data_IF_321662729445
#
_entry.id   IF_321662729445
#
_cell.length_a   1.000
_cell.length_b   1.000
_cell.length_c   1.000
_cell.angle_alpha   90.00
_cell.angle_beta   90.00
_cell.angle_gamma   90.00
#
_symmetry.space_group_name_H-M   'P 1'
#
loop_
_entity.id
_entity.type
_entity.pdbx_description
1 polymer ?
#
# COMPACT_ATOMS: atom_id res chain seq x y z
N UNK A 1 -14.54 57.21 -68.11
CA UNK A 1 -14.81 56.93 -66.54
C UNK A 1 -15.22 55.39 -67.04
N UNK A 2 -14.76 54.53 -65.89
CA UNK A 2 -14.81 53.84 -65.13
C UNK A 2 -16.19 53.26 -63.99
N UNK A 3 -16.21 52.37 -64.13
CA UNK A 3 -15.94 51.31 -63.32
C UNK A 3 -16.35 49.89 -63.64
N UNK A 4 -16.22 48.79 -64.18
CA UNK A 4 -16.42 47.01 -64.12
C UNK A 4 -16.55 46.87 -62.27
N UNK A 5 -17.39 46.60 -61.66
CA UNK A 5 -17.47 45.84 -60.72
C UNK A 5 -17.40 44.26 -60.78
N UNK A 6 -16.61 43.51 -60.80
CA UNK A 6 -16.71 42.28 -60.60
C UNK A 6 -17.10 41.38 -59.29
N UNK A 7 -18.45 41.06 -58.99
CA UNK A 7 -18.29 40.16 -57.73
C UNK A 7 -17.30 39.28 -57.54
N UNK A 8 -16.44 39.01 -56.75
CA UNK A 8 -15.25 38.30 -56.90
C UNK A 8 -16.28 37.80 -55.17
N UNK A 9 -16.44 36.26 -55.34
CA UNK A 9 -17.39 35.45 -53.92
C UNK A 9 -15.68 34.76 -53.36
N UNK A 10 -15.03 35.73 -52.52
CA UNK A 10 -13.96 34.63 -51.85
C UNK A 10 -14.51 33.90 -51.14
N UNK A 11 -14.33 32.90 -51.40
CA UNK A 11 -14.53 31.57 -50.67
C UNK A 11 -13.13 31.43 -49.77
N UNK A 12 -13.20 31.90 -48.19
CA UNK A 12 -12.56 31.70 -47.25
C UNK A 12 -12.69 30.40 -47.20
N UNK A 13 -11.59 29.25 -47.17
CA UNK A 13 -11.71 27.93 -46.26
C UNK A 13 -11.76 28.59 -44.58
N UNK A 14 -13.30 28.60 -44.22
CA UNK A 14 -12.72 28.65 -42.56
C UNK A 14 -12.52 27.45 -42.37
N UNK A 15 -10.87 27.05 -41.83
CA UNK A 15 -10.50 26.45 -41.24
C UNK A 15 -10.94 25.99 -40.04
N UNK A 16 -12.26 25.36 -40.05
CA UNK A 16 -13.10 25.01 -38.43
C UNK A 16 -11.96 23.86 -37.73
N UNK A 17 -10.84 24.08 -37.16
CA UNK A 17 -9.70 23.04 -36.31
C UNK A 17 -10.57 22.80 -35.14
N UNK A 18 -11.06 21.94 -35.31
CA UNK A 18 -11.87 21.38 -34.46
C UNK A 18 -11.37 21.04 -32.85
N UNK A 19 -12.49 20.99 -32.15
CA UNK A 19 -11.55 20.56 -30.59
C UNK A 19 -12.08 19.07 -30.27
N UNK A 20 -11.00 18.17 -30.04
CA UNK A 20 -11.51 16.98 -29.54
C UNK A 20 -12.15 16.66 -28.77
N UNK A 21 -12.88 15.69 -28.72
CA UNK A 21 -14.15 14.89 -27.53
C UNK A 21 -13.72 13.67 -27.20
N UNK A 22 -13.85 13.83 -26.04
CA UNK A 22 -13.87 12.52 -25.25
C UNK A 22 -15.16 11.75 -24.82
N UNK A 23 -15.80 10.91 -25.41
CA UNK A 23 -17.09 10.68 -25.42
C UNK A 23 -17.27 9.45 -25.25
N UNK A 24 -18.62 8.75 -24.48
CA UNK A 24 -18.31 7.08 -24.03
C UNK A 24 -20.27 6.94 -23.36
N UNK A 25 -19.80 5.85 -23.06
CA UNK A 25 -21.30 5.24 -22.12
C UNK A 25 -20.86 4.40 -21.01
N UNK A 26 -21.28 4.70 -19.81
CA UNK A 26 -21.15 3.41 -18.74
C UNK A 26 -22.64 2.86 -18.69
N UNK A 27 -22.10 1.62 -17.91
CA UNK A 27 -22.95 0.44 -17.51
C UNK A 27 -22.49 -0.19 -16.35
N UNK A 28 -23.80 -0.40 -15.52
CA UNK A 28 -24.98 -0.19 -15.84
C UNK A 28 -25.50 1.38 -16.00
N UNK A 29 -26.40 2.02 -16.19
CA UNK A 29 -26.25 3.57 -16.62
C UNK A 29 -26.77 4.31 -14.54
N UNK A 30 -27.69 3.33 -14.42
CA UNK A 30 -28.01 3.96 -13.13
C UNK A 30 -27.26 4.17 -11.83
N UNK A 31 -25.81 3.38 -11.97
CA UNK A 31 -24.87 3.49 -11.28
C UNK A 31 -24.24 4.92 -11.31
N UNK A 32 -23.70 5.56 -11.96
CA UNK A 32 -23.31 6.81 -12.77
C UNK A 32 -23.62 7.81 -12.53
N UNK A 33 -23.70 8.96 -11.87
CA UNK A 33 -24.40 10.18 -11.98
C UNK A 33 -23.27 11.05 -12.58
N UNK A 34 -22.05 11.16 -12.62
CA UNK A 34 -21.18 12.26 -13.08
C UNK A 34 -19.60 11.23 -12.99
N UNK A 35 -18.76 12.34 -13.89
CA UNK A 35 -17.37 11.52 -14.34
C UNK A 35 -16.14 12.96 -14.43
N UNK A 36 -15.74 12.59 -13.48
CA UNK A 36 -14.26 13.64 -13.77
C UNK A 36 -13.40 13.27 -14.20
N UNK A 37 -12.94 14.45 -15.03
CA UNK A 37 -11.69 14.13 -15.89
C UNK A 37 -10.26 15.12 -15.81
N UNK A 38 -9.37 13.76 -14.95
CA UNK A 38 -8.11 13.90 -14.87
C UNK A 38 -6.91 13.94 -15.86
N UNK A 39 -5.53 14.80 -15.90
CA UNK A 39 -4.45 14.52 -16.58
C UNK A 39 -3.41 13.87 -15.92
N UNK A 40 -3.06 13.47 -15.68
CA UNK A 40 -2.29 12.22 -14.43
C UNK A 40 -0.86 12.62 -15.45
N UNK A 41 0.13 12.92 -13.65
CA UNK A 41 1.19 13.15 -13.85
C UNK A 41 2.27 12.84 -12.95
N UNK A 42 3.64 12.58 -12.53
CA UNK A 42 4.24 12.32 -11.90
C UNK A 42 4.00 12.64 -10.21
N UNK A 43 3.51 14.03 -10.00
CA UNK A 43 3.09 13.82 -8.92
C UNK A 43 1.30 14.21 -7.86
N UNK A 44 0.70 14.12 -9.27
CA UNK A 44 -0.81 13.92 -8.69
C UNK A 44 -1.39 14.54 -10.10
N UNK A 45 -2.92 14.14 -9.62
CA UNK A 45 -3.87 14.19 -10.91
C UNK A 45 -4.19 15.82 -11.55
N UNK A 46 -4.34 16.18 -12.41
CA UNK A 46 -4.54 17.92 -12.48
C UNK A 46 -6.11 17.78 -13.30
N UNK A 47 -6.79 18.47 -12.48
CA UNK A 47 -8.52 18.47 -12.94
C UNK A 47 -8.44 19.11 -14.50
N UNK A 48 -9.15 18.24 -15.46
CA UNK A 48 -9.49 18.73 -16.67
C UNK A 48 -10.80 19.90 -16.89
N UNK A 49 -12.09 18.66 -16.60
CA UNK A 49 -13.59 18.58 -16.40
C UNK A 49 -14.48 17.81 -15.88
N UNK A 50 -15.40 18.03 -15.54
CA UNK A 50 -16.73 17.03 -15.31
C UNK A 50 -17.67 16.79 -16.28
N UNK A 51 -17.72 15.48 -16.58
CA UNK A 51 -19.65 15.25 -17.17
C UNK A 51 -20.97 14.98 -16.37
N UNK A 52 -21.57 15.68 -16.26
CA UNK A 52 -23.17 14.91 -16.07
C UNK A 52 -23.01 13.24 -16.95
N UNK A 53 -23.75 12.37 -15.85
CA UNK A 53 -24.14 11.31 -16.67
C UNK A 53 -25.07 10.94 -17.51
N UNK A 54 -25.91 10.80 -18.57
CA UNK A 54 -27.55 11.03 -19.38
C UNK A 54 -28.09 9.70 -18.47
N UNK A 55 -28.77 9.66 -18.23
CA UNK A 55 -30.15 8.21 -18.14
C UNK A 55 -29.92 7.16 -18.73
N UNK A 56 -28.83 7.37 -20.36
CA UNK A 56 -28.36 6.27 -21.10
C UNK A 56 -27.17 5.51 -20.76
N UNK A 57 -26.75 6.45 -19.28
CA UNK A 57 -25.13 6.52 -19.47
C UNK A 57 -24.33 7.23 -19.68
N UNK A 58 -24.27 7.56 -21.05
CA UNK A 58 -23.76 8.60 -21.79
C UNK A 58 -23.40 9.96 -21.30
N UNK A 59 -21.91 10.29 -21.63
CA UNK A 59 -21.06 11.30 -21.80
C UNK A 59 -19.95 11.90 -22.07
N UNK A 60 -19.57 13.08 -22.33
CA UNK A 60 -19.12 13.93 -23.12
C UNK A 60 -17.93 15.28 -22.35
N UNK A 61 -16.83 15.03 -22.59
CA UNK A 61 -15.44 16.11 -22.05
C UNK A 61 -15.59 16.83 -23.88
N UNK A 62 -15.50 17.94 -23.50
CA UNK A 62 -14.69 18.70 -24.72
C UNK A 62 -13.73 19.52 -24.35
N UNK A 63 -12.61 18.90 -24.87
CA UNK A 63 -11.33 19.51 -24.71
C UNK A 63 -10.98 20.53 -25.04
N UNK A 64 -10.36 21.38 -24.57
CA UNK A 64 -9.13 22.49 -25.11
C UNK A 64 -8.63 22.63 -26.20
N UNK A 65 -8.47 23.33 -27.06
CA UNK A 65 -7.41 22.87 -28.20
C UNK A 65 -5.47 23.18 -27.94
N UNK A 66 -5.35 23.68 -26.21
CA UNK A 66 -4.11 23.62 -25.74
C UNK A 66 -4.25 22.35 -24.68
N UNK A 67 -5.25 21.70 -24.67
CA UNK A 67 -5.28 20.50 -23.88
C UNK A 67 -4.23 19.45 -24.40
N UNK A 68 -2.83 19.01 -23.45
CA UNK A 68 -1.49 18.39 -23.79
C UNK A 68 -1.82 16.59 -23.99
N UNK A 69 -1.21 16.39 -24.93
CA UNK A 69 -0.95 14.94 -24.55
C UNK A 69 -0.06 14.19 -23.75
N UNK A 70 -1.01 12.78 -22.88
CA UNK A 70 -0.62 12.45 -21.81
C UNK A 70 -1.39 11.35 -21.62
N UNK A 71 -1.04 11.02 -20.66
CA UNK A 71 -2.27 9.98 -19.71
C UNK A 71 -3.07 11.03 -19.19
N UNK A 72 -4.28 9.92 -19.16
CA UNK A 72 -5.50 10.36 -18.62
C UNK A 72 -6.39 9.98 -17.40
N UNK A 73 -6.87 10.71 -16.54
CA UNK A 73 -8.08 9.60 -15.96
C UNK A 73 -9.34 10.31 -15.60
N UNK A 74 -9.97 8.64 -16.32
CA UNK A 74 -11.37 9.17 -15.45
C UNK A 74 -11.93 8.69 -14.22
N UNK A 75 -12.51 9.51 -13.58
CA UNK A 75 -13.08 8.73 -12.07
C UNK A 75 -14.46 9.09 -12.05
N UNK A 76 -15.41 7.83 -11.70
CA UNK A 76 -16.54 7.93 -11.65
C UNK A 76 -17.01 7.82 -10.28
N UNK A 77 -16.68 7.42 -9.14
CA UNK A 77 -16.93 7.35 -7.48
C UNK A 77 -15.80 7.57 -6.52
N UNK A 78 -15.92 7.55 -5.35
CA UNK A 78 -15.17 7.66 -4.45
C UNK A 78 -15.11 6.56 -3.34
N UNK A 79 -13.82 5.51 -3.15
CA UNK A 79 -12.03 6.74 -3.27
C UNK A 79 -11.94 7.04 -4.24
N UNK A 80 -11.73 7.77 -4.74
CA UNK A 80 -11.03 8.10 -6.00
C UNK A 80 -10.10 7.46 -6.84
N UNK A 81 -9.09 6.93 -6.16
CA UNK A 81 -8.05 5.70 -6.41
C UNK A 81 -8.80 4.47 -6.72
N UNK A 82 -9.80 4.49 -6.19
CA UNK A 82 -10.25 3.08 -6.73
C UNK A 82 -11.10 2.85 -7.67
N UNK A 83 -12.23 4.16 -7.73
CA UNK A 83 -13.16 4.09 -8.80
C UNK A 83 -13.00 4.82 -9.80
N UNK A 84 -11.45 4.47 -10.55
CA UNK A 84 -10.99 5.06 -12.14
C UNK A 84 -10.54 3.96 -13.17
N UNK A 85 -10.48 4.71 -13.97
CA UNK A 85 -9.56 4.17 -15.13
C UNK A 85 -8.77 4.85 -15.77
N UNK A 86 -7.75 4.59 -16.38
CA UNK A 86 -6.49 5.31 -17.20
C UNK A 86 -6.37 5.19 -18.66
N UNK A 87 -6.18 6.51 -19.62
CA UNK A 87 -6.30 6.08 -20.89
C UNK A 87 -4.95 7.24 -21.46
N UNK A 88 -4.85 6.79 -22.90
CA UNK A 88 -3.91 7.81 -23.67
C UNK A 88 -4.63 9.11 -24.52
N UNK A 89 -4.85 9.78 -24.18
CA UNK A 89 -4.85 11.19 -25.23
C UNK A 89 -3.62 11.71 -25.75
N UNK A 90 -3.81 12.04 -27.25
CA UNK A 90 -2.97 12.55 -28.47
C UNK A 90 -2.82 13.41 -29.50
N UNK A 91 -4.16 14.31 -29.37
CA UNK A 91 -4.91 15.14 -29.82
C UNK A 91 -5.50 14.16 -30.99
N UNK A 92 -6.37 13.39 -30.65
CA UNK A 92 -7.19 12.66 -31.21
C UNK A 92 -8.62 12.88 -30.23
N UNK A 93 -10.07 12.03 -31.44
CA UNK A 93 -11.08 11.76 -30.60
C UNK A 93 -11.07 10.73 -30.21
N UNK A 94 -11.97 10.52 -28.89
CA UNK A 94 -12.15 9.28 -28.15
C UNK A 94 -13.38 8.87 -27.77
N UNK A 95 -13.61 7.75 -28.17
CA UNK A 95 -15.37 7.43 -27.83
C UNK A 95 -15.04 5.97 -27.12
N UNK A 96 -15.46 5.65 -25.97
CA UNK A 96 -15.44 4.47 -25.13
C UNK A 96 -16.89 3.99 -24.32
N UNK A 97 -16.72 2.92 -24.51
CA UNK A 97 -17.78 2.19 -23.64
C UNK A 97 -16.98 1.73 -21.57
N UNK A 98 -17.39 1.88 -20.89
CA UNK A 98 -17.20 1.17 -19.71
C UNK A 98 -18.21 0.24 -18.76
N UNK A 99 -18.08 -0.76 -18.71
CA UNK A 99 -18.84 -1.60 -18.52
C UNK A 99 -18.10 -2.22 -16.63
N UNK A 100 -18.95 -2.41 -15.64
CA UNK A 100 -18.57 -1.89 -14.13
C UNK A 100 -17.67 -3.59 -13.86
N UNK A 101 -18.88 -4.27 -14.99
CA UNK A 101 -17.67 -6.36 -14.97
C UNK A 101 -16.41 -6.14 -15.78
N UNK A 102 -16.71 -5.46 -16.84
CA UNK A 102 -15.83 -5.82 -18.13
C UNK A 102 -14.24 -4.84 -18.14
N UNK A 103 -14.59 -3.63 -17.66
CA UNK A 103 -13.99 -2.30 -17.64
C UNK A 103 -13.55 -1.49 -19.07
N UNK A 104 -13.09 -0.84 -19.33
CA UNK A 104 -13.43 -0.05 -20.04
C UNK A 104 -12.90 -0.60 -21.53
N UNK A 105 -13.67 -0.14 -22.94
CA UNK A 105 -13.08 -1.05 -24.46
C UNK A 105 -13.03 0.60 -25.50
N UNK A 106 -12.67 0.54 -25.81
CA UNK A 106 -12.44 1.67 -26.78
C UNK A 106 -12.96 1.47 -28.18
N UNK A 107 -13.92 2.68 -28.72
CA UNK A 107 -14.78 2.32 -30.03
C UNK A 107 -13.55 3.33 -31.26
N UNK A 108 -13.28 4.44 -30.57
CA UNK A 108 -12.25 5.27 -31.21
C UNK A 108 -11.04 5.64 -30.41
N UNK A 109 -10.15 5.48 -31.30
CA UNK A 109 -8.65 5.82 -30.03
C UNK A 109 -7.37 4.64 -30.83
N UNK A 110 -6.71 5.32 -31.59
CA UNK A 110 -5.95 4.09 -32.43
C UNK A 110 -4.92 3.58 -31.48
N UNK A 111 -4.43 5.25 -30.41
CA UNK A 111 -3.39 4.63 -29.23
C UNK A 111 -3.30 3.76 -28.25
N UNK A 112 -4.70 3.78 -27.55
CA UNK A 112 -5.53 2.88 -26.92
C UNK A 112 -5.86 1.63 -27.62
N UNK A 113 -6.15 1.72 -28.32
CA UNK A 113 -6.92 0.45 -29.17
C UNK A 113 -5.35 -0.37 -29.24
N UNK A 114 -4.93 0.29 -29.65
CA UNK A 114 -2.96 -0.54 -29.82
C UNK A 114 -2.50 -1.05 -28.81
N UNK A 115 -2.43 -0.13 -27.81
CA UNK A 115 -2.22 -0.49 -26.23
C UNK A 115 -3.04 -2.10 -25.83
N UNK A 116 -3.97 -1.89 -25.89
CA UNK A 116 -5.12 -3.09 -25.43
C UNK A 116 -5.00 -4.57 -26.40
N UNK A 117 -4.19 -3.70 -27.80
CA UNK A 117 -3.71 -5.21 -28.18
C UNK A 117 -3.08 -5.74 -28.08
N UNK A 118 -1.89 -4.95 -28.15
CA UNK A 118 -0.11 -5.52 -27.65
C UNK A 118 -0.50 -6.03 -26.37
N UNK A 119 -1.41 -5.67 -25.01
CA UNK A 119 -1.45 -6.72 -23.99
C UNK A 119 -2.33 -8.05 -23.81
N UNK A 120 -3.04 -7.54 -24.73
CA UNK A 120 -3.76 -9.13 -25.29
C UNK A 120 -3.06 -10.21 -25.84
N UNK A 121 -1.87 -9.97 -26.80
CA UNK A 121 -1.27 -10.82 -27.61
C UNK A 121 0.06 -11.26 -26.89
N UNK A 122 0.16 -10.09 -26.05
CA UNK A 122 1.16 -10.69 -24.84
C UNK A 122 0.88 -11.90 -23.97
N UNK A 123 -0.57 -11.41 -23.32
CA UNK A 123 -0.92 -12.49 -22.40
C UNK A 123 -0.51 -13.58 -22.84
N UNK A 124 -1.22 -13.61 -24.58
CA UNK A 124 -2.07 -14.84 -25.22
C UNK A 124 -0.19 -15.81 -25.33
N UNK A 125 0.65 -15.31 -25.75
CA UNK A 125 2.30 -15.71 -25.61
C UNK A 125 2.90 -15.99 -24.52
N UNK A 126 2.17 -15.19 -23.66
CA UNK A 126 2.74 -15.44 -21.92
C UNK A 126 1.78 -16.41 -21.56
N UNK A 127 0.68 -17.11 -21.40
CA UNK A 127 -0.41 -18.20 -21.82
C UNK A 127 0.30 -19.41 -22.81
N UNK A 128 1.23 -19.34 -23.56
CA UNK A 128 1.56 -20.22 -24.57
C UNK A 128 2.91 -20.61 -23.67
N UNK A 129 3.83 -20.03 -23.71
CA UNK A 129 4.90 -20.17 -22.74
C UNK A 129 5.05 -21.44 -21.83
N UNK A 130 3.59 -20.87 -20.95
CA UNK A 130 3.31 -21.21 -19.60
C UNK A 130 3.11 -22.64 -19.79
N UNK A 131 1.95 -23.08 -21.30
CA UNK A 131 1.71 -24.37 -21.81
C UNK A 131 2.21 -25.21 -21.92
N UNK A 132 3.83 -24.68 -22.82
CA UNK A 132 4.57 -25.31 -23.10
C UNK A 132 5.66 -25.71 -22.03
N UNK A 133 5.60 -24.97 -20.98
CA UNK A 133 6.81 -25.53 -19.75
C UNK A 133 5.88 -26.65 -18.78
N UNK A 134 4.59 -26.26 -18.58
CA UNK A 134 3.27 -27.10 -18.15
C UNK A 134 3.75 -28.27 -18.66
N UNK A 135 3.85 -28.70 -19.65
CA UNK A 135 3.25 -29.90 -20.82
C UNK A 135 5.28 -30.54 -20.63
N UNK A 136 5.80 -30.09 -19.94
CA UNK A 136 7.47 -30.54 -20.28
C UNK A 136 8.68 -29.94 -20.58
N UNK A 137 7.78 -29.00 -21.46
CA UNK A 137 9.17 -27.70 -22.07
C UNK A 137 10.09 -28.48 -22.94
N UNK A 138 10.21 -29.77 -23.37
CA UNK A 138 11.03 -30.17 -24.31
C UNK A 138 11.41 -30.12 -25.91
N UNK A 139 10.36 -29.54 -26.34
CA UNK A 139 9.94 -29.44 -27.48
C UNK A 139 10.83 -28.27 -28.42
N UNK A 140 12.19 -28.22 -28.77
CA UNK A 140 12.53 -26.87 -29.09
C UNK A 140 12.18 -26.62 -30.41
N UNK A 141 11.41 -27.13 -31.14
CA UNK A 141 10.65 -25.88 -32.52
C UNK A 141 9.46 -25.81 -32.02
N UNK A 142 8.90 -26.23 -30.76
CA UNK A 142 7.88 -25.55 -30.72
C UNK A 142 7.85 -24.29 -29.59
N UNK A 143 8.85 -24.13 -29.03
CA UNK A 143 9.67 -23.64 -27.97
C UNK A 143 10.18 -22.09 -29.00
N UNK A 144 10.96 -22.49 -30.12
CA UNK A 144 11.06 -21.67 -31.17
C UNK A 144 10.27 -21.02 -31.60
N UNK A 145 9.18 -21.64 -32.17
CA UNK A 145 8.09 -20.82 -32.96
C UNK A 145 7.37 -19.91 -32.04
N UNK A 146 7.24 -19.78 -30.68
CA UNK A 146 6.81 -19.39 -29.54
C UNK A 146 7.96 -17.97 -28.99
N UNK A 147 8.92 -17.79 -29.56
CA UNK A 147 9.78 -17.06 -29.27
C UNK A 147 9.85 -16.23 -30.31
N UNK A 148 9.73 -16.69 -31.71
CA UNK A 148 9.69 -16.01 -32.95
C UNK A 148 8.37 -15.20 -32.65
N UNK A 149 7.13 -15.66 -32.64
CA UNK A 149 5.92 -15.27 -32.41
C UNK A 149 6.12 -14.04 -31.38
N UNK A 150 7.07 -13.93 -29.97
CA UNK A 150 6.87 -13.12 -28.90
C UNK A 150 7.52 -11.97 -29.88
N UNK A 151 8.72 -11.86 -30.38
CA UNK A 151 9.79 -10.75 -31.13
C UNK A 151 9.50 -10.19 -32.20
N UNK A 152 8.49 -10.78 -32.89
CA UNK A 152 8.07 -10.20 -34.73
C UNK A 152 6.26 -9.48 -33.50
N UNK A 153 5.76 -9.90 -32.93
CA UNK A 153 4.41 -8.58 -32.66
C UNK A 153 5.22 -8.13 -31.60
N UNK A 154 6.58 -8.34 -30.88
CA UNK A 154 6.73 -6.88 -30.40
C UNK A 154 7.28 -6.08 -31.47
N UNK A 155 7.75 -6.22 -32.88
CA UNK A 155 9.05 -5.38 -33.56
C UNK A 155 7.19 -5.23 -34.39
N UNK A 156 6.44 -5.78 -34.90
CA UNK A 156 5.19 -4.95 -35.41
C UNK A 156 4.31 -4.28 -34.81
N UNK A 157 4.16 -4.09 -33.55
CA UNK A 157 3.89 -3.49 -32.68
C UNK A 157 4.84 -2.02 -32.24
N UNK A 158 6.05 -2.18 -32.19
CA UNK A 158 6.45 -1.41 -32.15
C UNK A 158 6.55 -0.18 -33.27
N UNK A 159 6.66 -0.71 -34.37
CA UNK A 159 6.55 -0.09 -35.89
C UNK A 159 5.08 0.50 -36.09
N UNK A 160 4.10 -0.13 -35.22
CA UNK A 160 2.82 0.15 -35.65
C UNK A 160 2.41 1.75 -35.14
N UNK A 161 3.52 2.01 -33.69
CA UNK A 161 3.37 2.63 -32.51
C UNK A 161 4.67 3.93 -32.73
N UNK A 162 4.86 3.64 -34.03
CA UNK A 162 5.92 4.86 -34.40
C UNK A 162 5.76 6.08 -34.07
N UNK A 163 5.78 7.44 -33.80
CA UNK A 163 5.49 8.78 -33.27
C UNK A 163 4.12 8.54 -32.25
N UNK A 164 3.79 8.09 -31.81
CA UNK A 164 2.61 7.94 -30.80
C UNK A 164 3.19 7.61 -29.23
N UNK A 165 2.54 7.88 -28.29
CA UNK A 165 2.96 7.86 -26.92
C UNK A 165 3.15 6.34 -26.25
N UNK A 166 2.45 5.93 -27.28
CA UNK A 166 2.00 4.55 -26.76
C UNK A 166 3.08 3.30 -27.03
N UNK A 167 4.16 3.96 -27.78
CA UNK A 167 5.40 3.54 -28.39
C UNK A 167 6.10 3.26 -26.89
N UNK A 168 6.57 4.15 -25.36
CA UNK A 168 6.96 4.45 -24.81
C UNK A 168 6.47 2.97 -23.87
N UNK A 169 5.22 3.03 -23.81
CA UNK A 169 4.55 1.56 -22.87
C UNK A 169 5.12 0.28 -23.17
N UNK A 170 5.05 0.21 -24.95
CA UNK A 170 4.85 -0.99 -25.52
C UNK A 170 6.62 -1.49 -25.68
N UNK A 171 7.46 -0.32 -25.68
CA UNK A 171 8.91 -0.54 -25.58
C UNK A 171 9.53 -0.93 -24.28
N UNK A 172 8.36 -0.51 -23.49
CA UNK A 172 9.28 -0.98 -22.14
C UNK A 172 8.69 -1.69 -21.25
N UNK A 173 7.10 -2.40 -21.67
CA UNK A 173 7.30 -3.72 -21.42
C UNK A 173 7.44 -4.86 -22.29
N UNK A 174 8.29 -4.97 -23.33
CA UNK A 174 9.11 -6.11 -23.65
C UNK A 174 9.70 -7.00 -22.78
N UNK A 175 9.27 -8.46 -22.90
CA UNK A 175 9.38 -9.24 -22.15
C UNK A 175 10.74 -10.45 -22.83
N UNK A 176 11.28 -10.72 -21.67
CA UNK A 176 12.30 -11.22 -22.39
C UNK A 176 12.08 -12.70 -22.80
N UNK A 177 13.52 -12.69 -24.05
CA UNK A 177 13.35 -13.56 -25.10
C UNK A 177 14.53 -14.32 -25.15
N UNK A 178 14.56 -15.57 -24.58
CA UNK A 178 15.85 -16.28 -24.91
C UNK A 178 16.11 -16.74 -26.38
N UNK A 179 17.21 -16.91 -26.36
CA UNK A 179 17.75 -17.47 -28.09
C UNK A 179 17.60 -18.68 -28.42
N UNK A 180 17.48 -19.44 -27.20
CA UNK A 180 17.69 -20.99 -27.39
C UNK A 180 16.92 -21.38 -26.09
N UNK A 181 16.16 -22.69 -26.16
CA UNK A 181 16.08 -23.95 -25.25
C UNK A 181 16.50 -23.40 -23.96
N UNK A 182 15.51 -23.38 -22.49
CA UNK A 182 16.20 -23.32 -21.35
C UNK A 182 14.84 -23.72 -20.77
N UNK A 183 15.25 -23.96 -19.82
CA UNK A 183 14.36 -25.29 -18.67
C UNK A 183 13.45 -23.99 -18.01
N UNK A 184 12.40 -24.06 -17.38
CA UNK A 184 11.25 -23.29 -16.89
C UNK A 184 12.18 -22.49 -15.43
N UNK A 185 12.91 -22.92 -14.76
CA UNK A 185 13.68 -22.31 -13.54
C UNK A 185 15.02 -21.63 -14.53
N UNK A 186 15.61 -21.83 -15.19
CA UNK A 186 16.16 -20.76 -15.90
C UNK A 186 15.55 -19.79 -17.02
N UNK A 187 14.45 -19.77 -16.89
CA UNK A 187 13.87 -18.88 -17.64
C UNK A 187 13.31 -17.87 -17.12
N UNK A 188 12.79 -18.77 -15.97
CA UNK A 188 11.95 -17.67 -14.72
C UNK A 188 13.07 -16.16 -14.26
N UNK A 189 14.67 -16.99 -13.82
CA UNK A 189 15.89 -16.29 -13.24
C UNK A 189 15.84 -15.77 -14.21
N UNK A 190 15.98 -15.84 -15.59
CA UNK A 190 16.70 -14.88 -16.98
C UNK A 190 15.47 -13.65 -16.80
N UNK A 191 14.08 -13.90 -16.68
CA UNK A 191 13.06 -12.96 -17.03
C UNK A 191 13.43 -12.05 -15.67
N UNK A 192 13.14 -12.65 -14.47
CA UNK A 192 13.29 -11.96 -13.74
C UNK A 192 14.82 -10.79 -13.32
N UNK A 193 15.41 -11.40 -14.45
CA UNK A 193 16.95 -10.63 -13.79
C UNK A 193 17.21 -9.46 -15.30
N UNK A 194 16.41 -9.59 -16.18
CA UNK A 194 15.55 -8.53 -17.42
C UNK A 194 14.74 -7.81 -17.20
N UNK A 195 13.92 -8.40 -16.38
CA UNK A 195 12.52 -7.32 -16.39
C UNK A 195 12.46 -6.08 -16.33
N UNK A 196 13.68 -5.50 -15.71
CA UNK A 196 14.05 -3.69 -16.26
C UNK A 196 14.74 -3.29 -17.18
N UNK A 197 14.97 -4.14 -17.93
CA UNK A 197 16.12 -3.73 -18.95
C UNK A 197 15.43 -3.15 -20.25
N UNK A 198 14.34 -2.80 -20.42
CA UNK A 198 14.14 -1.63 -21.46
C UNK A 198 13.07 -0.63 -20.23
N UNK A 199 12.97 -0.22 -19.21
CA UNK A 199 12.36 0.21 -18.48
C UNK A 199 13.18 1.74 -18.41
N UNK A 200 12.77 2.58 -18.95
CA UNK A 200 13.35 3.94 -18.79
C UNK A 200 12.88 4.67 -17.68
N UNK A 201 13.16 4.77 -16.25
CA UNK A 201 12.61 5.34 -15.35
C UNK A 201 12.99 7.18 -15.10
N UNK A 202 13.60 7.32 -16.44
CA UNK A 202 13.47 8.78 -16.46
C UNK A 202 12.56 9.22 -17.78
N UNK A 203 11.71 8.13 -18.00
CA UNK A 203 11.07 8.89 -19.16
C UNK A 203 9.57 9.24 -18.76
N UNK A 204 9.58 10.72 -19.23
CA UNK A 204 8.36 11.53 -18.39
C UNK A 204 6.95 10.94 -19.08
N UNK A 205 6.84 10.18 -19.85
CA UNK A 205 5.52 9.94 -20.60
C UNK A 205 5.47 8.16 -19.33
N UNK A 206 6.17 7.66 -19.12
CA UNK A 206 6.11 6.50 -18.30
C UNK A 206 6.10 7.10 -16.58
N UNK A 207 6.73 8.41 -16.34
CA UNK A 207 6.23 8.98 -15.23
C UNK A 207 5.12 9.56 -14.73
N UNK A 208 4.32 10.20 -15.82
CA UNK A 208 3.34 10.76 -15.89
C UNK A 208 1.75 9.99 -16.16
N UNK A 209 2.46 8.31 -15.52
CA UNK A 209 0.84 7.57 -15.85
C UNK A 209 1.67 6.61 -14.51
N UNK A 210 0.62 5.39 -14.32
CA UNK A 210 0.59 4.37 -13.25
C UNK A 210 2.06 3.06 -13.94
N UNK A 211 2.24 3.39 -15.18
CA UNK A 211 3.21 2.14 -15.68
C UNK A 211 4.53 2.32 -14.77
N UNK A 212 5.29 3.36 -13.49
CA UNK A 212 6.09 2.52 -13.57
C UNK A 212 5.71 1.60 -11.69
N UNK A 213 4.88 2.19 -11.31
CA UNK A 213 4.53 1.74 -9.81
C UNK A 213 4.09 -0.03 -10.34
N UNK A 214 2.95 0.01 -11.60
CA UNK A 214 2.61 -1.32 -11.71
C UNK A 214 3.62 -2.04 -12.33
N UNK A 215 4.73 -2.00 -12.71
CA UNK A 215 5.66 -3.08 -13.46
C UNK A 215 6.46 -3.02 -12.01
N UNK A 216 6.60 -2.19 -10.60
CA UNK A 216 7.18 -2.71 -10.00
C UNK A 216 6.18 -3.82 -8.91
N UNK A 217 5.04 -3.09 -8.44
CA UNK A 217 4.50 -4.27 -7.70
C UNK A 217 4.75 -5.56 -8.45
N UNK A 218 4.21 -5.49 -9.49
CA UNK A 218 4.66 -6.57 -10.38
C UNK A 218 5.44 -7.43 -10.46
N UNK A 219 6.81 -6.59 -10.58
CA UNK A 219 8.03 -7.55 -9.86
C UNK A 219 8.38 -7.82 -8.71
N UNK A 220 7.78 -7.42 -7.54
CA UNK A 220 8.18 -7.37 -6.20
C UNK A 220 7.09 -8.62 -5.97
N UNK A 221 5.96 -8.80 -6.18
CA UNK A 221 5.19 -9.20 -5.60
C UNK A 221 5.04 -10.69 -6.58
N UNK A 222 5.22 -11.03 -8.12
CA UNK A 222 5.03 -12.22 -8.70
C UNK A 222 6.25 -12.86 -8.40
N UNK A 223 7.60 -12.25 -8.88
CA UNK A 223 9.08 -12.66 -8.32
C UNK A 223 9.25 -13.52 -7.30
N UNK A 224 8.41 -13.90 -6.48
CA UNK A 224 8.48 -14.32 -4.84
C UNK A 224 8.91 -16.05 -4.69
N UNK A 225 10.14 -16.50 -3.53
CA UNK A 225 9.84 -17.75 -3.34
C UNK A 225 9.06 -17.85 -1.91
N UNK A 226 8.14 -19.15 -1.91
CA UNK A 226 7.33 -19.01 -0.98
C UNK A 226 7.94 -19.59 0.05
N UNK A 227 9.22 -20.08 0.17
CA UNK A 227 9.35 -20.72 1.12
C UNK A 227 10.23 -19.37 2.28
N UNK A 228 10.32 -18.62 1.29
CA UNK A 228 10.96 -17.28 2.29
C UNK A 228 10.74 -15.90 1.25
N UNK A 229 9.32 -15.51 1.57
CA UNK A 229 8.91 -14.37 1.08
C UNK A 229 9.30 -13.31 1.43
N UNK A 230 10.05 -12.76 2.56
CA UNK A 230 10.19 -12.01 3.49
C UNK A 230 11.69 -11.49 2.93
N UNK A 231 12.49 -12.23 2.28
CA UNK A 231 13.90 -12.41 1.81
C UNK A 231 13.81 -12.14 0.13
N UNK A 232 12.39 -12.41 -0.20
CA UNK A 232 12.41 -12.39 -1.88
C UNK A 232 11.46 -11.53 -1.71
N UNK A 233 10.88 -10.49 -0.96
CA UNK A 233 10.55 -9.07 -1.47
C UNK A 233 11.83 -8.46 -1.10
N UNK A 234 12.37 -8.09 -0.13
CA UNK A 234 13.49 -7.52 0.29
C UNK A 234 14.87 -7.59 -0.86
N UNK A 235 14.88 -8.63 -1.29
CA UNK A 235 15.67 -8.90 -3.08
C UNK A 235 15.24 -7.61 -4.20
N UNK A 236 14.07 -8.26 -3.82
CA UNK A 236 13.29 -7.26 -5.11
C UNK A 236 13.32 -6.28 -4.98
N UNK A 237 12.88 -5.29 -3.78
CA UNK A 237 13.40 -3.94 -3.47
C UNK A 237 13.93 -3.59 -3.84
N UNK A 238 15.37 -4.32 -3.14
CA UNK A 238 16.47 -3.22 -3.56
C UNK A 238 16.85 -3.69 -4.88
N UNK A 239 16.48 -4.16 -5.93
CA UNK A 239 16.33 -4.81 -7.62
C UNK A 239 15.92 -3.85 -8.10
N UNK A 240 14.77 -3.27 -7.83
CA UNK A 240 13.66 -2.26 -7.97
C UNK A 240 14.46 -0.86 -7.76
N UNK A 241 15.34 -0.53 -6.63
CA UNK A 241 15.76 0.83 -5.71
C UNK A 241 17.12 0.80 -7.00
N UNK A 242 17.33 -0.11 -7.59
CA UNK A 242 19.01 0.14 -8.57
C UNK A 242 18.34 0.58 -9.94
N UNK A 243 17.38 -0.15 -9.82
CA UNK A 243 16.77 0.05 -11.41
C UNK A 243 16.38 1.40 -11.64
N UNK A 244 15.56 2.07 -10.90
CA UNK A 244 15.19 3.50 -10.38
C UNK A 244 16.34 4.15 -10.52
N UNK A 245 17.59 3.92 -10.20
CA UNK A 245 18.78 4.59 -10.30
C UNK A 245 19.16 6.06 -9.31
N UNK A 246 19.50 6.92 -9.88
CA UNK A 246 19.27 8.67 -9.24
C UNK A 246 18.71 9.49 -9.58
N UNK A 247 16.89 8.73 -9.87
CA UNK A 247 15.86 9.38 -9.67
C UNK A 247 14.85 9.52 -8.72
N UNK A 248 15.54 10.69 -7.61
CA UNK A 248 15.12 10.22 -5.81
C UNK A 248 13.54 10.18 -6.40
N UNK A 249 12.99 11.38 -6.73
CA UNK A 249 11.60 11.69 -6.83
C UNK A 249 10.85 10.20 -7.41
N UNK A 250 11.68 9.48 -7.89
CA UNK A 250 10.75 8.53 -8.78
C UNK A 250 11.11 7.21 -7.49
N UNK A 251 12.06 6.74 -7.16
CA UNK A 251 12.92 6.45 -6.03
C UNK A 251 11.45 6.88 -4.78
N UNK A 252 11.50 7.64 -4.41
CA UNK A 252 10.49 8.17 -3.06
C UNK A 252 9.08 7.62 -3.23
N UNK A 253 8.43 8.23 -4.38
CA UNK A 253 7.35 7.49 -4.37
C UNK A 253 6.85 6.21 -4.59
N UNK A 254 7.77 5.39 -5.37
CA UNK A 254 7.35 3.55 -5.59
C UNK A 254 7.80 3.21 -4.39
N UNK A 255 8.76 3.80 -3.27
CA UNK A 255 9.43 3.11 -2.25
C UNK A 255 8.24 3.04 -1.25
N UNK A 256 7.55 4.62 -1.29
CA UNK A 256 6.58 5.04 0.12
C UNK A 256 5.23 4.06 -0.80
N UNK A 257 4.91 3.84 -1.88
CA UNK A 257 4.02 3.07 -1.94
C UNK A 257 4.10 1.55 -1.32
N UNK A 258 5.55 0.73 -2.12
CA UNK A 258 5.75 -0.01 -1.68
C UNK A 258 5.52 -0.66 -0.10
N UNK A 259 6.29 0.08 0.67
CA UNK A 259 6.28 0.73 2.14
C UNK A 259 4.92 0.93 3.03
N UNK A 260 3.78 1.26 1.97
CA UNK A 260 2.56 1.58 2.57
C UNK A 260 1.63 0.20 2.52
N UNK A 261 1.82 -0.53 1.28
CA UNK A 261 1.48 -1.79 1.05
C UNK A 261 2.25 -3.04 2.13
N UNK A 262 3.29 -3.13 2.02
CA UNK A 262 3.99 -4.06 3.28
C UNK A 262 3.44 -3.50 5.09
N UNK A 263 3.36 -2.23 5.16
CA UNK A 263 2.64 -1.46 6.66
C UNK A 263 1.48 -2.10 6.38
N UNK A 264 0.20 -1.89 5.67
CA UNK A 264 -0.97 -2.16 5.99
C UNK A 264 -1.18 -3.72 6.22
N UNK A 265 -0.63 -4.46 4.91
CA UNK A 265 -0.11 -6.08 5.45
C UNK A 265 0.52 -6.44 6.60
N UNK A 266 0.71 -5.26 7.89
CA UNK A 266 1.79 -5.80 8.65
C UNK A 266 3.05 -6.84 8.77
N UNK A 267 3.61 -6.81 7.22
CA UNK A 267 4.80 -7.15 7.02
C UNK A 267 6.20 -6.35 7.37
N UNK A 268 5.82 -6.39 8.86
CA UNK A 268 6.84 -5.26 9.48
C UNK A 268 8.30 -5.55 9.09
N UNK A 269 9.28 -6.71 8.74
CA UNK A 269 10.42 -6.95 8.46
C UNK A 269 11.24 -5.85 7.23
N UNK A 270 10.07 -5.92 5.96
CA UNK A 270 9.83 -5.64 4.78
C UNK A 270 9.69 -4.14 4.92
N UNK A 271 8.80 -3.56 5.16
CA UNK A 271 8.15 -2.27 5.50
C UNK A 271 9.50 -1.42 6.26
N UNK A 272 10.13 -2.28 7.41
CA UNK A 272 10.97 -1.40 7.97
C UNK A 272 12.19 -1.56 7.37
N UNK A 273 12.44 -2.48 6.44
CA UNK A 273 13.58 -2.60 5.40
C UNK A 273 13.74 -1.63 4.98
N UNK A 274 12.49 -0.97 3.70
CA UNK A 274 12.23 -0.16 3.40
C UNK A 274 12.37 1.42 3.61
N UNK A 275 11.82 1.45 4.96
CA UNK A 275 11.99 2.59 5.82
C UNK A 275 13.42 3.12 6.12
N UNK A 276 14.13 2.32 6.63
CA UNK A 276 15.58 2.20 7.55
C UNK A 276 16.69 2.48 6.62
N UNK A 277 16.28 1.40 5.02
CA UNK A 277 17.59 1.98 4.41
C UNK A 277 17.26 2.73 3.26
N UNK A 278 16.08 3.45 2.85
CA UNK A 278 16.08 3.96 2.10
C UNK A 278 15.32 5.35 1.92
N UNK A 279 14.23 5.16 2.91
CA UNK A 279 12.60 6.43 2.64
C UNK A 279 13.19 7.45 3.74
N UNK A 280 13.66 6.97 5.26
CA UNK A 280 14.04 7.04 5.86
C UNK A 280 15.13 9.10 5.76
N UNK A 281 16.28 8.53 5.00
CA UNK A 281 16.97 9.67 4.21
C UNK A 281 16.54 9.83 3.34
N UNK A 282 16.04 9.65 2.58
CA UNK A 282 14.91 10.10 1.42
C UNK A 282 13.97 11.61 1.95
N UNK A 283 13.57 11.23 2.90
CA UNK A 283 12.24 12.10 3.50
C UNK A 283 13.10 13.19 4.55
N UNK A 284 14.39 13.09 5.04
CA UNK A 284 14.92 13.81 5.95
C UNK A 284 15.53 14.73 4.82
N UNK A 285 16.05 14.03 3.71
CA UNK A 285 16.96 14.70 2.28
C UNK A 285 15.73 15.83 1.79
N UNK A 286 14.60 15.70 1.34
CA UNK A 286 13.34 16.28 1.00
C UNK A 286 12.69 17.44 1.76
N UNK A 287 13.11 17.45 3.14
CA UNK A 287 12.29 17.70 4.65
C UNK A 287 10.73 17.21 4.92
N UNK A 288 10.37 16.37 4.10
CA UNK A 288 9.23 15.47 4.81
C UNK A 288 9.38 15.01 6.15
N UNK A 289 9.08 16.03 6.70
CA UNK A 289 8.93 15.70 8.41
C UNK A 289 7.64 15.20 8.66
N UNK A 290 6.30 14.73 7.78
CA UNK A 290 5.42 13.85 8.37
C UNK A 290 5.45 12.59 8.23
N UNK A 291 6.24 12.28 6.81
CA UNK A 291 7.16 11.09 6.18
C UNK A 291 7.92 10.42 7.41
N UNK A 292 8.60 11.27 7.67
CA UNK A 292 9.61 10.68 8.69
C UNK A 292 9.38 10.44 10.28
N UNK A 293 8.46 11.39 10.64
CA UNK A 293 7.30 11.09 11.81
C UNK A 293 6.87 9.30 11.64
N UNK A 294 5.67 9.09 10.61
CA UNK A 294 5.21 8.28 9.95
C UNK A 294 6.20 6.85 10.36
N UNK A 295 7.27 7.40 9.27
CA UNK A 295 8.13 5.82 9.11
C UNK A 295 8.69 5.10 10.46
N UNK A 296 9.05 6.17 11.47
CA UNK A 296 9.76 6.25 12.75
C UNK A 296 8.73 5.70 13.91
N UNK A 297 7.50 6.07 14.06
CA UNK A 297 6.07 5.66 14.53
C UNK A 297 6.07 3.95 14.32
N UNK A 298 5.79 3.61 13.06
CA UNK A 298 6.26 2.56 12.91
C UNK A 298 6.83 1.40 13.15
N UNK A 299 8.24 1.82 12.73
CA UNK A 299 9.19 1.35 13.49
C UNK A 299 9.59 1.26 14.81
N UNK A 300 9.14 1.98 15.64
CA UNK A 300 8.99 1.91 16.89
C UNK A 300 8.28 0.98 17.45
N UNK A 301 7.11 0.73 17.04
CA UNK A 301 5.91 0.26 17.45
C UNK A 301 5.71 -1.18 16.46
N UNK A 302 6.80 -1.52 15.83
CA UNK A 302 7.32 -3.18 15.40
C UNK A 302 7.45 -3.81 16.27
N UNK A 303 7.02 -5.47 16.24
CA UNK A 303 7.78 -6.58 16.66
C UNK A 303 9.17 -6.91 17.10
N UNK A 304 9.78 -6.81 18.42
CA UNK A 304 11.09 -6.62 18.33
C UNK A 304 11.85 -5.51 18.92
N UNK A 305 10.95 -4.55 18.77
CA UNK A 305 11.58 -3.24 19.63
C UNK A 305 10.90 -3.11 20.96
N UNK A 306 11.51 -2.53 21.29
CA UNK A 306 11.20 -1.67 22.92
C UNK A 306 10.22 -1.04 23.32
N UNK A 307 9.01 -1.37 23.80
CA UNK A 307 7.77 -0.46 23.18
C UNK A 307 8.32 1.22 23.87
N UNK A 308 7.50 2.16 23.84
CA UNK A 308 8.14 3.44 23.97
C UNK A 308 7.60 3.60 25.56
N UNK A 309 8.62 4.10 26.27
CA UNK A 309 8.01 4.45 27.61
C UNK A 309 7.26 5.68 27.90
N UNK A 310 6.20 5.57 29.17
CA UNK A 310 5.41 6.75 29.16
C UNK A 310 5.10 6.65 30.80
N UNK A 311 5.02 7.69 31.57
CA UNK A 311 4.71 8.05 32.67
C UNK A 311 2.80 6.88 33.43
N UNK A 312 3.22 6.77 34.00
CA UNK A 312 1.70 5.71 35.15
C UNK A 312 1.75 6.85 36.02
N UNK A 313 0.32 7.07 36.49
CA UNK A 313 0.14 7.44 38.00
C UNK A 313 -0.24 6.56 38.54
N UNK A 314 0.31 5.84 39.64
CA UNK A 314 -0.29 4.68 40.31
C UNK A 314 -0.64 5.43 41.70
N UNK A 315 -2.06 5.10 41.98
CA UNK A 315 -2.12 5.82 43.77
C UNK A 315 -2.77 5.02 44.52
N UNK A 316 -2.00 4.83 45.83
CA UNK A 316 -1.65 3.83 47.01
C UNK A 316 -3.89 3.61 47.41
N UNK A 317 -3.44 2.81 48.73
CA UNK A 317 -5.21 2.70 49.24
C UNK A 317 -5.37 4.22 50.11
N UNK A 318 -4.11 4.99 50.29
CA UNK A 318 -4.82 6.31 51.06
C UNK A 318 -4.65 7.28 50.40
N UNK A 319 -4.38 7.18 48.67
CA UNK A 319 -4.95 8.12 47.86
C UNK A 319 -3.72 9.10 47.46
N UNK A 320 -2.40 8.97 48.34
CA UNK A 320 -1.56 9.39 47.70
C UNK A 320 -1.20 8.46 46.20
N UNK A 321 -0.49 9.91 45.35
CA UNK A 321 -0.16 9.37 44.17
C UNK A 321 1.71 9.44 44.00
N UNK A 322 1.58 8.42 43.17
CA UNK A 322 3.18 8.07 42.97
C UNK A 322 3.33 7.93 41.42
N UNK A 323 3.97 8.60 40.43
CA UNK A 323 4.56 8.58 39.32
C UNK A 323 5.80 7.50 38.96
N UNK A 324 5.56 6.64 38.07
CA UNK A 324 6.21 5.47 37.26
C UNK A 324 6.22 5.33 36.73
N UNK A 325 7.67 5.07 35.74
CA UNK A 325 7.88 5.08 34.39
C UNK A 325 7.21 3.39 34.05
N UNK A 326 7.07 2.69 32.76
CA UNK A 326 6.11 1.63 32.31
C UNK A 326 7.63 0.93 32.26
N UNK A 327 8.78 1.25 31.85
CA UNK A 327 9.78 0.43 31.98
C UNK A 327 10.36 0.26 33.14
N UNK A 328 10.36 0.84 34.05
CA UNK A 328 10.29 0.82 35.67
C UNK A 328 9.46 -0.45 36.15
N UNK A 329 8.50 -0.73 35.55
CA UNK A 329 8.04 -2.40 35.86
C UNK A 329 8.44 -3.55 36.37
N UNK A 330 8.29 -4.73 37.07
CA UNK A 330 9.12 -5.50 37.40
C UNK A 330 7.82 -6.23 37.96
N UNK A 331 6.89 -6.05 38.38
CA UNK A 331 5.91 -6.86 38.61
C UNK A 331 5.45 -8.02 38.39
N UNK A 332 5.50 -8.28 36.60
CA UNK A 332 5.25 -9.42 35.95
C UNK A 332 5.87 -9.54 34.54
N UNK A 333 6.34 -10.89 34.45
CA UNK A 333 6.72 -11.40 33.41
C UNK A 333 6.47 -10.84 32.10
N UNK A 334 5.23 -10.57 31.70
CA UNK A 334 4.68 -10.25 30.65
C UNK A 334 3.76 -8.75 30.90
N UNK A 335 3.61 -7.65 29.95
CA UNK A 335 2.70 -6.68 30.08
C UNK A 335 1.79 -6.35 28.67
N UNK A 336 0.69 -6.20 28.77
CA UNK A 336 0.17 -5.70 27.61
C UNK A 336 -0.51 -4.22 27.71
N UNK A 337 -0.23 -4.03 26.82
CA UNK A 337 -0.38 -2.18 26.83
C UNK A 337 -1.88 -2.15 25.72
N UNK A 338 -2.24 -1.60 26.25
CA UNK A 338 -3.93 -1.59 25.69
C UNK A 338 -4.27 -0.67 25.39
N UNK A 339 -4.64 0.10 23.99
CA UNK A 339 -5.12 1.29 23.77
C UNK A 339 -6.79 1.16 23.65
N UNK A 340 -7.34 2.19 24.51
CA UNK A 340 -8.81 1.73 24.06
C UNK A 340 -9.78 3.04 24.38
N UNK A 341 -11.07 3.34 23.98
CA UNK A 341 -11.66 4.51 24.39
C UNK A 341 -13.27 4.03 25.27
N UNK A 342 -13.66 4.97 25.98
CA UNK A 342 -14.57 4.68 26.54
C UNK A 342 -15.78 4.83 25.36
N UNK A 343 -15.85 5.70 24.67
CA UNK A 343 -16.57 5.91 23.30
C UNK A 343 -16.86 4.64 22.46
N UNK A 344 -15.72 3.89 22.53
CA UNK A 344 -15.53 2.84 21.44
C UNK A 344 -16.45 1.46 21.41
N UNK A 345 -17.59 1.07 21.10
CA UNK A 345 -18.42 -0.20 21.17
C UNK A 345 -17.39 -1.42 21.39
N UNK A 346 -16.42 -1.69 20.36
CA UNK A 346 -15.98 -2.73 20.75
C UNK A 346 -14.87 -2.57 21.84
N UNK A 347 -14.50 -1.47 22.64
CA UNK A 347 -13.74 -1.73 23.30
C UNK A 347 -14.62 -1.81 24.48
N UNK A 348 -15.80 -1.38 24.45
CA UNK A 348 -16.90 -1.78 26.02
C UNK A 348 -17.15 -3.20 25.86
N UNK A 349 -17.09 -4.04 24.56
CA UNK A 349 -17.21 -5.22 24.58
C UNK A 349 -15.97 -6.53 25.30
N UNK A 350 -14.70 -5.69 24.59
CA UNK A 350 -13.39 -6.61 24.99
C UNK A 350 -12.25 -6.70 26.43
N UNK A 351 -12.51 -5.09 27.09
CA UNK A 351 -11.83 -4.82 28.32
C UNK A 351 -12.68 -5.42 28.90
N UNK A 352 -14.39 -5.70 29.81
CA UNK A 352 -14.68 -6.78 30.27
C UNK A 352 -14.21 -7.77 30.38
N UNK A 353 -13.73 -8.40 29.26
CA UNK A 353 -13.47 -9.76 28.58
C UNK A 353 -12.41 -10.08 29.46
N UNK A 354 -11.01 -9.31 28.89
CA UNK A 354 -9.99 -8.71 29.20
C UNK A 354 -9.38 -8.79 30.69
N UNK A 355 -10.89 -8.40 31.38
CA UNK A 355 -10.34 -8.20 33.01
C UNK A 355 -11.04 -9.70 33.89
N UNK A 356 -11.91 -10.38 33.10
CA UNK A 356 -12.14 -11.47 33.72
C UNK A 356 -11.24 -12.13 33.37
N UNK A 357 -10.44 -12.39 32.55
CA UNK A 357 -9.10 -13.18 32.13
C UNK A 357 -8.09 -12.87 33.09
N UNK A 358 -7.85 -11.93 33.37
CA UNK A 358 -6.48 -10.99 34.05
C UNK A 358 -6.92 -11.67 35.94
N UNK A 359 -8.61 -11.44 36.58
CA UNK A 359 -8.94 -12.26 37.64
C UNK A 359 -8.25 -14.31 37.81
N UNK A 360 -8.50 -14.73 36.38
CA UNK A 360 -7.79 -16.08 37.05
C UNK A 360 -6.24 -16.24 36.75
N UNK A 361 -5.54 -14.84 36.64
CA UNK A 361 -4.09 -15.34 36.43
C UNK A 361 -3.40 -15.28 37.95
N UNK A 362 -2.74 -16.02 37.90
CA UNK A 362 -1.60 -15.80 39.22
C UNK A 362 -0.72 -14.55 39.26
N UNK A 363 -0.35 -14.11 40.19
CA UNK A 363 0.00 -12.68 40.34
C UNK A 363 1.70 -12.78 39.53
N UNK A 364 1.88 -11.87 38.94
CA UNK A 364 3.07 -11.80 38.13
C UNK A 364 2.96 -12.26 36.81
N UNK A 365 1.95 -13.05 36.24
CA UNK A 365 1.92 -13.39 34.81
C UNK A 365 1.63 -12.36 34.13
N UNK A 366 0.83 -11.26 34.35
CA UNK A 366 0.70 -10.65 33.17
C UNK A 366 0.34 -9.47 34.23
N UNK A 367 0.63 -8.22 33.30
CA UNK A 367 0.23 -6.89 33.97
C UNK A 367 -0.41 -6.58 32.92
N UNK A 368 -1.74 -5.56 33.00
CA UNK A 368 -2.39 -4.44 32.04
C UNK A 368 -1.96 -3.02 32.21
N UNK A 369 -1.35 -2.65 31.26
CA UNK A 369 -1.63 -1.17 31.09
C UNK A 369 -2.92 -0.74 30.32
N UNK A 370 -4.00 0.00 30.36
CA UNK A 370 -5.35 0.01 29.84
C UNK A 370 -5.01 2.24 29.61
N UNK A 371 -4.53 2.54 28.18
CA UNK A 371 -4.30 3.40 27.85
C UNK A 371 -5.51 4.58 26.70
N UNK A 372 -6.13 5.01 28.34
CA UNK A 372 -7.17 5.46 27.10
C UNK A 372 -7.33 7.18 26.11
N UNK A 373 -7.27 6.78 25.19
CA UNK A 373 -7.08 7.57 23.93
C UNK A 373 -8.62 8.61 23.97
N UNK A 374 -9.08 9.37 24.56
CA UNK A 374 -10.23 9.94 25.43
C UNK A 374 -9.93 11.41 25.65
N UNK A 375 -11.41 12.58 25.27
CA UNK A 375 -11.18 13.43 25.73
C UNK A 375 -12.14 13.63 26.93
N UNK A 376 -12.97 12.83 27.65
CA UNK A 376 -13.77 13.27 28.96
C UNK A 376 -12.82 12.07 30.07
N UNK A 377 -12.37 12.91 30.89
CA UNK A 377 -11.56 12.81 31.94
C UNK A 377 -12.13 12.04 33.21
N UNK A 378 -13.64 12.65 33.59
CA UNK A 378 -14.50 11.93 34.25
C UNK A 378 -15.15 10.46 34.11
N UNK A 379 -15.69 10.76 32.43
CA UNK A 379 -16.13 9.44 32.10
C UNK A 379 -15.15 8.28 32.24
N UNK A 380 -13.68 8.10 31.49
CA UNK A 380 -12.97 7.30 32.11
C UNK A 380 -12.62 7.29 33.34
N UNK A 381 -12.42 8.33 34.09
CA UNK A 381 -12.62 7.89 35.79
C UNK A 381 -13.20 6.90 36.25
N UNK A 382 -14.69 7.26 36.08
CA UNK A 382 -15.67 6.47 36.73
C UNK A 382 -15.34 5.00 35.82
N UNK A 383 -15.19 4.72 34.67
CA UNK A 383 -14.71 3.64 33.66
C UNK A 383 -14.03 2.89 35.00
N UNK A 384 -12.35 3.09 35.41
CA UNK A 384 -11.95 2.46 35.88
C UNK A 384 -11.73 2.11 37.27
N UNK A 385 -12.96 2.49 37.97
CA UNK A 385 -13.16 1.86 39.01
C UNK A 385 -14.12 0.63 38.46
N UNK A 386 -14.21 -0.03 37.33
CA UNK A 386 -14.70 -1.52 37.31
C UNK A 386 -13.42 -2.33 37.15
N UNK A 387 -12.43 -1.86 36.52
CA UNK A 387 -11.00 -2.86 36.33
C UNK A 387 -10.22 -2.57 37.30
N UNK A 388 -9.89 -2.81 38.29
CA UNK A 388 -8.80 -2.21 39.26
C UNK A 388 -7.78 -3.21 39.34
N UNK A 389 -7.74 -4.31 38.87
CA UNK A 389 -6.46 -4.82 38.77
C UNK A 389 -5.53 -4.29 37.30
N UNK A 390 -5.88 -3.48 36.47
CA UNK A 390 -5.00 -2.59 35.41
C UNK A 390 -4.32 -1.40 36.11
N UNK A 391 -3.01 -1.10 35.36
CA UNK A 391 -2.97 0.04 35.70
C UNK A 391 -3.69 1.01 34.36
N UNK A 392 -4.11 2.52 34.81
CA UNK A 392 -4.89 3.47 33.91
C UNK A 392 -4.22 4.57 33.52
N UNK A 393 -4.09 4.98 32.21
CA UNK A 393 -3.41 6.14 32.07
C UNK A 393 -4.38 6.50 31.07
N UNK A 394 -4.74 8.16 31.53
CA UNK A 394 -5.63 8.96 30.16
C UNK A 394 -4.58 9.57 29.36
N UNK A 395 -4.59 9.30 28.02
CA UNK A 395 -4.15 9.75 26.63
C UNK A 395 -5.29 10.79 26.54
N UNK A 396 -4.84 11.86 27.22
CA UNK A 396 -6.14 13.07 26.59
C UNK A 396 -5.43 13.62 24.85
N UNK A 397 -6.45 13.71 24.47
CA UNK A 397 -6.48 13.97 22.83
C UNK A 397 -6.67 13.09 21.70
N UNK A 398 -7.16 11.52 22.40
CA UNK A 398 -7.46 11.17 20.96
C UNK A 398 -6.64 10.34 20.34
N UNK A 399 -6.90 10.93 18.98
CA UNK A 399 -5.60 10.42 17.94
C UNK A 399 -4.40 11.37 18.08
N UNK A 400 -4.77 12.54 18.57
CA UNK A 400 -3.49 13.53 18.78
C UNK A 400 -2.32 13.18 19.35
N UNK A 401 -2.33 11.76 20.67
CA UNK A 401 -2.12 11.63 21.82
C UNK A 401 -0.49 11.40 21.72
N UNK A 402 0.50 12.05 22.01
CA UNK A 402 1.88 11.36 21.99
C UNK A 402 1.91 9.90 22.64
N UNK A 403 1.79 9.12 23.00
CA UNK A 403 1.58 7.87 23.84
C UNK A 403 0.67 7.06 22.59
N UNK A 404 0.06 7.64 21.76
CA UNK A 404 -0.95 6.69 20.92
C UNK A 404 0.28 6.80 19.56
N UNK A 405 0.93 7.84 19.58
CA UNK A 405 1.56 8.30 18.14
C UNK A 405 2.35 7.12 18.04
N UNK A 406 3.18 7.48 19.56
CA UNK A 406 4.64 6.27 19.20
C UNK A 406 4.76 4.89 19.36
N UNK A 407 2.80 4.51 19.85
CA UNK A 407 2.86 2.97 19.50
C UNK A 407 2.06 2.78 18.19
N UNK A 408 2.37 4.02 17.24
CA UNK A 408 1.22 4.10 16.01
C UNK A 408 -0.13 3.92 15.83
N UNK A 409 -0.81 4.15 16.89
CA UNK A 409 -1.93 3.62 17.22
C UNK A 409 -3.21 4.13 16.36
N UNK A 410 -3.49 3.50 15.29
CA UNK A 410 -4.55 3.66 14.01
C UNK A 410 -6.12 3.53 14.39
N UNK A 411 -6.23 2.54 15.87
CA UNK A 411 -7.66 2.21 15.78
C UNK A 411 -7.83 1.82 17.51
N UNK A 412 -8.75 2.14 17.87
CA UNK A 412 -9.49 1.39 19.02
C UNK A 412 -10.29 0.15 19.03
N UNK A 413 -10.12 -0.73 19.84
CA UNK A 413 -8.96 -1.26 20.57
C UNK A 413 -7.92 -1.57 20.02
N UNK A 414 -6.38 -1.40 20.58
CA UNK A 414 -5.22 -1.75 19.28
C UNK A 414 -4.75 -2.37 21.20
N UNK A 415 -3.91 -3.67 20.92
CA UNK A 415 -3.11 -4.46 21.88
C UNK A 415 -1.68 -4.57 21.35
N UNK A 416 -0.51 -4.55 22.50
CA UNK A 416 0.68 -4.63 22.81
C UNK A 416 1.16 -5.54 23.79
N UNK A 417 1.57 -6.59 23.72
CA UNK A 417 2.17 -7.81 24.02
C UNK A 417 3.78 -7.76 24.53
N UNK A 418 3.90 -7.09 25.78
CA UNK A 418 5.37 -6.67 25.67
C UNK A 418 6.11 -7.88 26.71
N UNK A 419 7.37 -8.18 26.87
CA UNK A 419 8.12 -8.75 27.36
C UNK A 419 8.53 -8.35 29.01
N UNK A 420 9.14 -9.06 29.61
CA UNK A 420 9.70 -8.30 31.28
C UNK A 420 10.98 -7.66 30.50
N UNK A 421 11.27 -7.05 29.44
CA UNK A 421 11.95 -6.17 29.05
C UNK A 421 11.73 -5.19 28.60
N UNK A 422 10.27 -4.79 28.42
CA UNK A 422 9.27 -4.25 27.38
C UNK A 422 9.61 -4.26 26.21
N UNK A 423 10.10 -5.27 25.30
CA UNK A 423 10.11 -5.52 24.04
C UNK A 423 8.77 -5.95 23.74
N UNK A 424 8.17 -5.77 22.30
CA UNK A 424 6.93 -5.50 21.45
C UNK A 424 7.11 -7.33 21.36
N UNK A 425 6.89 -8.48 21.93
CA UNK A 425 6.69 -9.58 21.31
C UNK A 425 5.59 -9.50 20.71
N UNK A 426 4.29 -9.21 20.40
CA UNK A 426 2.87 -9.51 19.45
C UNK A 426 2.53 -8.42 19.76
N UNK A 427 1.51 -7.98 18.51
CA UNK A 427 0.37 -6.90 17.93
C UNK A 427 -0.81 -8.08 17.88
N UNK A 428 -1.77 -8.33 18.78
CA UNK A 428 -2.94 -9.10 18.80
C UNK A 428 -4.22 -8.09 17.83
N UNK A 429 -4.80 -8.31 16.91
CA UNK A 429 -5.40 -7.37 16.45
C UNK A 429 -6.71 -7.01 17.52
N UNK A 430 -7.50 -8.30 18.02
CA UNK A 430 -8.25 -8.37 19.47
C UNK A 430 -8.01 -8.95 20.47
N UNK A 431 -8.97 -9.19 21.58
CA UNK A 431 -8.96 -9.89 22.73
C UNK A 431 -8.63 -11.36 22.64
N UNK A 432 -9.32 -11.80 21.07
CA UNK A 432 -9.34 -13.33 21.46
C UNK A 432 -7.98 -13.91 20.78
N UNK A 433 -8.07 -13.24 19.87
CA UNK A 433 -6.62 -13.21 19.62
C UNK A 433 -5.27 -13.29 20.58
N UNK A 434 -5.65 -12.17 21.21
CA UNK A 434 -4.39 -11.50 22.34
C UNK A 434 -4.62 -13.29 23.45
N UNK A 435 -5.72 -13.69 23.95
CA UNK A 435 -6.17 -14.71 24.45
C UNK A 435 -5.28 -15.55 24.02
N UNK A 436 -5.31 -16.50 22.92
CA UNK A 436 -5.09 -17.72 22.50
C UNK A 436 -3.42 -17.28 22.04
N UNK A 437 -2.80 -16.49 21.86
CA UNK A 437 -1.05 -16.00 22.23
C UNK A 437 -0.88 -16.23 23.57
N UNK A 438 -1.64 -15.34 24.29
CA UNK A 438 -1.18 -15.44 25.66
C UNK A 438 -0.67 -17.01 26.26
N UNK A 439 -1.89 -17.91 25.97
CA UNK A 439 -2.29 -19.00 26.32
C UNK A 439 -0.29 -19.84 25.93
N UNK A 440 -0.05 -19.30 24.74
CA UNK A 440 1.15 -19.80 24.55
C UNK A 440 2.72 -19.45 25.07
N UNK A 441 2.60 -18.35 25.44
CA UNK A 441 3.42 -17.91 26.48
C UNK A 441 4.09 -18.48 27.80
N UNK A 442 5.20 -18.95 28.15
CA UNK A 442 5.50 -19.62 29.22
C UNK A 442 5.06 -19.07 31.03
N UNK A 443 4.60 -19.89 31.75
CA UNK A 443 4.15 -19.99 32.76
C UNK A 443 5.45 -19.50 34.00
N UNK A 444 5.37 -18.15 35.06
CA UNK A 444 6.08 -18.28 35.92
C UNK A 444 6.55 -19.06 36.31
N UNK A 445 7.81 -19.46 36.51
CA UNK A 445 7.93 -20.31 37.65
C UNK A 445 7.69 -20.43 39.13
N UNK A 446 7.23 -20.99 39.84
CA UNK A 446 6.66 -20.77 41.35
C UNK A 446 7.83 -20.43 41.90
N UNK A 447 7.74 -19.30 42.65
CA UNK A 447 8.45 -18.75 43.51
C UNK A 447 8.73 -19.49 44.46
N UNK A 448 9.50 -20.39 44.85
CA UNK A 448 10.06 -21.28 46.17
C UNK A 448 9.92 -20.22 47.17
N UNK A 449 8.94 -20.72 48.72
CA UNK A 449 8.73 -19.75 49.39
C UNK A 449 9.92 -20.43 50.31
N UNK A 450 11.02 -19.84 50.58
CA UNK A 450 12.26 -20.40 51.56
C UNK A 450 11.43 -20.35 52.55
N UNK A 451 10.70 -21.17 53.54
CA UNK A 451 10.31 -20.72 54.56
C UNK A 451 11.69 -20.64 56.02
N UNK A 452 11.25 -19.50 56.22
CA UNK A 452 12.87 -18.77 57.37
C UNK A 452 12.53 -19.56 58.44
N UNK A 453 12.06 -20.73 58.66
CA UNK A 453 11.81 -21.89 59.57
C UNK A 453 12.89 -22.80 60.18
N UNK A 454 13.89 -22.98 58.88
CA UNK A 454 14.41 -24.17 58.72
C UNK A 454 15.83 -23.73 59.45
N UNK A 455 16.55 -22.60 59.70
CA UNK A 455 17.78 -21.94 59.87
C UNK A 455 17.83 -21.91 61.71
N UNK A 456 17.08 -22.96 62.27
CA UNK A 456 17.35 -22.48 64.06
C UNK A 456 17.58 -23.88 64.56
N UNK A 457 17.83 -25.21 63.64
CA UNK A 457 18.24 -25.93 64.42
C UNK A 457 19.74 -26.86 64.36
N UNK A 458 20.24 -25.94 63.79
CA UNK A 458 21.58 -26.31 63.67
C UNK A 458 22.96 -25.97 64.85
N UNK A 459 22.28 -25.25 65.69
CA UNK A 459 23.46 -25.12 66.84
C UNK A 459 23.46 -25.88 68.47
N UNK A 460 22.67 -27.00 68.16
CA UNK A 460 22.74 -28.06 69.46
C UNK A 460 23.01 -29.60 69.19
N UNK A 461 23.99 -30.04 68.99
CA UNK A 461 24.51 -30.98 69.49
C UNK A 461 26.32 -31.10 69.58
#
# INVERSE_FOLDING_TARGET
>A
MYKKILFLLAIVPSFIVAQNTIKGTFTPAEQFKFAFLYQVTADTSIFVDNADIAEDGSFVFELKKTQAPGTYRIVYAQPQDEYNFDFLYNNEDIELTFDLDKGVEFVTSEENKLWTSYNNSMSMIGQSLNTFYGSGGKKEKDFKKIIQILLNTQTEFEKAAEGKLVLNFITASQPYAPQQLIDAKTFTENAKKAYFSHINFGNPVLQNSNFLIEATLNYVFNFIDNDDKNVSYINNINTVEKAIGNNSKVKKIILEILWNQFAVEEIEPVANHIANTYLLDIARQTNDNELVKELTYFKNASVGNVGQDFEIIIYDEEGAATAKKMHDLDEANNYLVVFWSTTCSHCLDEIPELHKLVKTLDKGQLKVIAIALDEDRYRWKDMTYKFPEFYHVFGEGKWDNPIGDNYNVKATPSYFVLDKDKKIIKKPYDFKAFETYFKTLPKPEPKVEVNDEDELDLEKE
#
